data_IF_095174055329
#
_entry.id   IF_095174055329
#
_cell.length_a   1.000
_cell.length_b   1.000
_cell.length_c   1.000
_cell.angle_alpha   90.00
_cell.angle_beta   90.00
_cell.angle_gamma   90.00
#
_symmetry.space_group_name_H-M   'P 1'
#
loop_
_entity.id
_entity.type
_entity.pdbx_description
1 polymer ?
#
# COMPACT_ATOMS: atom_id res chain seq x y z
N UNK A 1 4.58 13.70 0.36
CA UNK A 1 3.43 14.20 0.17
C UNK A 1 2.62 14.02 0.95
N UNK A 2 1.45 15.00 1.51
CA UNK A 2 0.67 15.52 2.87
C UNK A 2 -0.54 14.74 2.80
N UNK A 3 -0.60 13.56 3.80
CA UNK A 3 -1.73 13.10 3.60
C UNK A 3 -2.53 13.34 4.83
N UNK A 4 -2.23 14.31 5.97
CA UNK A 4 -3.42 14.89 6.83
C UNK A 4 -4.62 15.70 6.39
N UNK A 5 -4.76 16.05 5.51
CA UNK A 5 -5.90 16.13 4.24
C UNK A 5 -7.06 14.69 4.50
N UNK A 6 -6.59 13.51 4.44
CA UNK A 6 -7.03 12.46 3.76
C UNK A 6 -7.68 11.70 4.89
N UNK A 7 -6.64 11.85 6.50
CA UNK A 7 -6.82 10.97 7.42
C UNK A 7 -8.12 10.34 7.29
N UNK A 8 -9.38 11.46 7.39
CA UNK A 8 -10.49 11.27 7.85
C UNK A 8 -11.11 10.34 6.98
N UNK A 9 -10.81 9.76 5.76
CA UNK A 9 -11.31 8.88 4.85
C UNK A 9 -10.66 7.77 4.77
N UNK A 10 -9.43 7.47 4.91
CA UNK A 10 -8.04 6.50 4.47
C UNK A 10 -9.00 5.27 4.89
N UNK A 11 -9.21 5.23 5.95
CA UNK A 11 -9.48 3.60 6.48
C UNK A 11 -11.12 2.74 5.96
N UNK A 12 -12.15 4.21 5.11
CA UNK A 12 -12.97 3.31 4.34
C UNK A 12 -12.61 1.93 3.41
N UNK A 13 -11.37 2.50 2.70
CA UNK A 13 -10.76 1.11 2.04
C UNK A 13 -10.86 0.20 2.51
N UNK A 14 -10.45 -0.04 3.89
CA UNK A 14 -10.75 -1.08 4.16
C UNK A 14 -11.79 -2.49 4.63
N UNK A 15 -13.06 -1.00 5.00
CA UNK A 15 -14.02 -1.19 4.74
C UNK A 15 -14.99 -1.71 3.52
N UNK A 16 -14.42 -1.01 2.45
CA UNK A 16 -14.78 -1.82 1.07
C UNK A 16 -13.84 -2.85 0.66
N UNK A 17 -12.75 -2.78 0.74
CA UNK A 17 -11.53 -3.58 0.60
C UNK A 17 -10.97 -4.35 1.75
N UNK A 18 -11.29 -5.52 2.48
CA UNK A 18 -10.61 -5.89 4.09
C UNK A 18 -9.01 -6.32 3.78
N UNK A 19 -8.25 -6.34 2.37
CA UNK A 19 -6.94 -7.09 1.97
C UNK A 19 -7.31 -8.16 2.91
N UNK A 20 -7.80 -9.43 2.77
CA UNK A 20 -8.17 -10.48 3.31
C UNK A 20 -6.67 -11.47 3.66
N UNK A 21 -5.61 -11.58 2.18
CA UNK A 21 -5.26 -12.10 0.92
C UNK A 21 -3.51 -11.62 1.82
N UNK A 22 -3.74 -10.10 2.20
CA UNK A 22 -2.77 -9.43 2.73
C UNK A 22 -2.63 -9.92 4.28
N UNK A 23 -3.42 -9.85 5.10
CA UNK A 23 -3.60 -10.11 6.70
C UNK A 23 -3.13 -11.29 6.48
N UNK A 24 -3.91 -12.54 5.94
CA UNK A 24 -2.98 -13.80 5.77
C UNK A 24 -1.57 -13.90 5.51
N UNK A 25 -0.96 -12.68 4.20
CA UNK A 25 0.42 -13.22 4.30
C UNK A 25 1.23 -12.51 5.24
N UNK A 26 0.79 -11.91 5.99
CA UNK A 26 1.60 -10.69 7.30
C UNK A 26 1.45 -11.66 8.39
N UNK A 27 0.24 -12.73 8.71
CA UNK A 27 -0.01 -13.51 9.71
C UNK A 27 0.88 -15.01 9.74
N UNK A 28 1.44 -15.35 8.50
CA UNK A 28 1.93 -16.22 7.68
C UNK A 28 3.71 -15.93 8.44
N UNK A 29 3.68 -14.64 8.09
CA UNK A 29 5.23 -14.37 7.87
C UNK A 29 5.56 -14.33 9.79
N UNK A 30 4.60 -14.06 10.35
CA UNK A 30 4.93 -13.77 12.01
C UNK A 30 5.23 -14.98 12.49
N UNK A 31 4.33 -16.35 12.04
CA UNK A 31 4.34 -17.30 12.80
C UNK A 31 6.03 -18.02 12.13
N UNK A 32 5.86 -17.75 11.15
CA UNK A 32 7.39 -18.17 9.99
C UNK A 32 8.62 -18.23 10.74
N UNK A 33 8.63 -16.62 11.19
CA UNK A 33 9.68 -15.92 11.89
C UNK A 33 9.67 -15.83 13.11
N UNK A 34 8.52 -16.75 14.19
CA UNK A 34 8.32 -16.40 15.31
C UNK A 34 8.54 -15.23 16.21
N UNK A 35 8.19 -13.87 14.81
CA UNK A 35 8.31 -12.66 15.20
C UNK A 35 7.29 -12.56 16.28
N UNK A 36 8.33 -11.44 17.68
CA UNK A 36 7.51 -11.39 18.49
C UNK A 36 7.48 -9.50 18.63
N UNK A 37 8.48 -8.56 17.62
CA UNK A 37 8.60 -7.16 17.87
C UNK A 37 8.78 -7.22 16.07
N UNK A 38 7.65 -6.39 15.99
CA UNK A 38 7.26 -6.03 14.82
C UNK A 38 7.34 -4.80 14.47
N UNK A 39 7.78 -4.14 13.20
CA UNK A 39 7.78 -2.40 12.66
C UNK A 39 6.90 -2.70 11.55
N UNK A 40 5.83 -1.99 11.41
CA UNK A 40 5.62 -1.50 10.17
C UNK A 40 5.87 0.03 9.88
N UNK A 41 6.29 0.49 8.56
CA UNK A 41 7.18 1.50 8.16
C UNK A 41 6.11 2.35 6.97
N UNK A 42 5.77 3.38 7.25
CA UNK A 42 4.41 4.09 6.81
C UNK A 42 3.00 3.39 7.36
N UNK A 43 3.04 2.99 8.19
CA UNK A 43 1.72 2.30 9.07
C UNK A 43 0.53 3.66 8.73
N UNK A 44 -0.17 4.50 8.75
CA UNK A 44 -0.82 5.22 8.61
C UNK A 44 -1.53 5.52 9.51
N UNK A 45 -2.85 4.85 9.25
CA UNK A 45 -3.99 4.73 10.49
C UNK A 45 -3.71 3.27 11.33
N UNK A 46 -3.12 3.35 10.88
CA UNK A 46 -2.63 1.28 11.98
C UNK A 46 -3.58 0.37 11.94
N UNK A 47 -3.54 0.22 10.63
CA UNK A 47 -4.69 -0.72 10.19
C UNK A 47 -4.03 -2.41 10.65
N UNK A 48 -2.76 -2.64 10.40
CA UNK A 48 -2.39 -3.04 10.22
C UNK A 48 -1.28 -3.93 11.95
N UNK A 49 -1.13 -2.90 11.87
CA UNK A 49 -0.84 -2.69 13.91
C UNK A 49 -1.90 -3.33 14.76
N UNK A 50 -2.66 -2.65 14.80
CA UNK A 50 -4.21 -3.16 15.73
C UNK A 50 -4.45 -4.82 14.90
N UNK A 51 -4.57 -4.96 13.49
CA UNK A 51 -4.53 -6.42 13.43
C UNK A 51 -3.76 -7.40 13.35
N UNK A 52 -2.24 -6.99 13.80
CA UNK A 52 -1.10 -8.37 14.17
C UNK A 52 -0.54 -7.95 15.60
N UNK A 53 -1.02 -7.06 16.17
CA UNK A 53 -1.21 -7.03 17.62
C UNK A 53 -1.24 -7.82 18.86
N UNK A 54 -2.44 -8.70 18.39
CA UNK A 54 -3.02 -9.77 19.56
C UNK A 54 -2.24 -11.26 19.33
N UNK A 55 -1.34 -11.39 17.68
CA UNK A 55 -0.06 -12.29 17.76
C UNK A 55 0.88 -11.99 18.18
N UNK A 56 1.43 -10.81 18.57
CA UNK A 56 2.46 -10.39 19.06
C UNK A 56 2.95 -9.95 20.29
N UNK A 57 4.39 -9.50 21.05
CA UNK A 57 4.41 -9.10 22.11
C UNK A 57 4.53 -7.54 22.25
N UNK A 58 5.23 -6.95 20.64
CA UNK A 58 4.81 -5.33 20.37
C UNK A 58 4.82 -5.19 18.78
N UNK A 59 4.30 -4.48 19.03
CA UNK A 59 4.32 -3.80 17.02
C UNK A 59 4.67 -2.85 17.68
N UNK A 60 6.09 -1.49 16.36
CA UNK A 60 5.59 -0.64 16.34
C UNK A 60 5.15 -0.25 14.79
N UNK A 61 4.90 1.23 14.64
CA UNK A 61 4.09 2.02 13.63
C UNK A 61 5.51 3.26 13.25
N UNK A 62 5.70 3.56 12.66
CA UNK A 62 5.92 4.69 12.23
C UNK A 62 5.46 5.13 11.01
N UNK A 63 5.44 6.22 10.76
CA UNK A 63 4.72 7.43 9.66
C UNK A 63 5.59 8.88 10.27
N UNK A 64 5.15 9.38 8.89
CA UNK A 64 5.77 10.52 8.33
C UNK A 64 4.69 11.90 9.00
N UNK A 65 3.56 11.32 8.77
CA UNK A 65 2.32 12.13 9.12
C UNK A 65 1.62 12.01 10.31
N UNK A 66 1.92 12.91 11.13
CA UNK A 66 1.50 13.28 12.33
C UNK A 66 0.05 13.28 12.23
N UNK A 67 -0.95 13.88 11.06
CA UNK A 67 -2.28 13.58 11.53
C UNK A 67 -2.69 12.30 10.58
N UNK A 68 -2.03 11.45 10.35
CA UNK A 68 -2.35 9.93 10.33
C UNK A 68 -2.29 9.36 11.70
N UNK A 69 -0.96 9.51 12.27
CA UNK A 69 -0.69 8.60 13.28
C UNK A 69 -1.77 9.17 14.66
N UNK A 70 -2.44 10.44 14.66
CA UNK A 70 -3.09 10.80 15.72
C UNK A 70 -4.63 10.21 15.29
N UNK A 71 -5.03 9.61 14.63
CA UNK A 71 -6.14 8.74 14.19
C UNK A 71 -6.02 7.35 14.61
N UNK A 72 -4.84 6.82 15.13
CA UNK A 72 -4.62 5.51 15.70
C UNK A 72 -5.31 5.64 16.89
N UNK A 73 -6.78 4.83 16.85
CA UNK A 73 -6.76 4.61 18.02
C UNK A 73 -7.48 3.59 18.50
N UNK A 74 -7.76 3.25 19.97
CA UNK A 74 -7.52 1.88 20.45
C UNK A 74 -6.52 0.85 20.56
N UNK A 75 -5.11 1.73 20.77
CA UNK A 75 -3.43 1.28 20.81
C UNK A 75 -3.48 -0.28 21.39
N UNK A 76 -3.92 -0.20 22.66
CA UNK A 76 -3.34 -1.19 23.83
C UNK A 76 -2.43 -1.27 23.99
N UNK A 77 -2.09 -2.28 24.90
CA UNK A 77 -0.47 -1.76 25.64
C UNK A 77 0.82 -2.28 24.74
N UNK A 78 0.33 -3.04 23.47
CA UNK A 78 1.18 -3.52 22.64
C UNK A 78 1.58 -2.62 21.31
N UNK A 79 1.00 -1.30 21.30
CA UNK A 79 1.35 -1.12 19.82
C UNK A 79 1.87 0.41 20.63
N UNK A 80 3.07 0.69 19.74
CA UNK A 80 3.74 2.13 19.99
C UNK A 80 3.85 3.03 18.14
N UNK A 81 3.75 4.46 18.90
CA UNK A 81 3.90 4.85 17.32
C UNK A 81 4.81 5.80 17.87
N UNK A 82 5.86 5.94 16.27
CA UNK A 82 6.64 7.11 15.92
C UNK A 82 6.63 8.13 15.06
N UNK A 83 6.60 9.15 15.05
CA UNK A 83 6.74 9.93 14.01
C UNK A 83 7.78 10.11 13.78
N UNK A 84 8.30 9.82 12.05
CA UNK A 84 9.60 9.94 11.74
C UNK A 84 9.62 9.55 10.35
N UNK A 85 10.82 9.62 9.27
CA UNK A 85 10.78 9.49 7.88
C UNK A 85 11.49 7.69 7.92
N UNK A 86 10.76 7.53 6.76
CA UNK A 86 11.56 5.76 6.08
C UNK A 86 13.29 6.36 5.95
N UNK A 87 13.75 7.21 5.59
CA UNK A 87 14.81 7.58 5.71
C UNK A 87 16.01 7.88 6.54
N UNK A 88 15.05 7.82 7.27
CA UNK A 88 15.90 8.01 8.97
C UNK A 88 15.21 6.91 10.11
N UNK A 89 15.63 5.60 10.03
CA UNK A 89 15.02 4.93 10.95
C UNK A 89 15.36 5.13 12.53
N UNK A 90 14.58 5.55 13.87
CA UNK A 90 15.30 6.29 15.14
C UNK A 90 15.23 5.03 15.90
N UNK A 91 15.77 3.77 15.45
CA UNK A 91 15.93 2.21 16.14
C UNK A 91 17.22 1.89 16.23
N UNK A 92 17.54 0.63 17.20
CA UNK A 92 18.57 0.33 17.38
C UNK A 92 18.66 -0.74 16.94
N UNK A 93 20.01 -1.08 16.53
CA UNK A 93 20.26 -2.46 15.88
C UNK A 93 19.67 -3.92 16.57
N UNK A 94 19.51 -4.47 15.45
CA UNK A 94 19.07 -5.60 15.49
C UNK A 94 17.51 -5.71 16.81
N UNK A 95 16.52 -4.87 16.29
CA UNK A 95 15.37 -4.58 17.45
C UNK A 95 14.14 -5.40 17.10
N UNK A 96 14.45 -5.60 15.62
CA UNK A 96 12.79 -6.26 15.20
C UNK A 96 12.80 -7.57 14.65
N UNK A 97 12.10 -8.82 15.02
CA UNK A 97 12.09 -10.00 14.10
C UNK A 97 11.52 -9.70 12.64
N UNK A 98 10.61 -8.99 12.66
CA UNK A 98 10.11 -8.57 11.08
C UNK A 98 9.71 -7.07 10.91
N UNK A 99 10.23 -6.50 9.85
CA UNK A 99 10.14 -5.19 9.36
C UNK A 99 8.91 -5.66 8.22
N UNK A 100 8.18 -4.49 8.02
CA UNK A 100 7.35 -4.81 7.04
C UNK A 100 6.67 -2.95 6.37
N UNK A 101 6.16 -3.40 4.79
CA UNK A 101 6.14 -2.07 4.40
C UNK A 101 4.66 -2.60 3.65
N UNK A 102 3.47 -2.24 3.86
CA UNK A 102 2.38 -2.66 3.35
C UNK A 102 1.31 -1.00 2.40
N UNK A 103 1.58 -1.08 1.40
CA UNK A 103 0.86 0.35 0.23
C UNK A 103 2.11 1.18 0.60
N UNK A 104 3.28 1.51 1.04
CA UNK A 104 3.72 2.78 1.67
C UNK A 104 5.58 3.11 0.62
N UNK A 105 5.95 2.13 0.40
CA UNK A 105 7.30 1.89 -0.68
C UNK A 105 7.47 3.22 -1.43
N UNK A 106 6.39 2.95 -2.53
CA UNK A 106 6.46 3.78 -2.99
C UNK A 106 6.40 5.81 -3.01
N UNK A 107 5.80 5.55 -1.76
CA UNK A 107 6.04 7.34 -1.09
C UNK A 107 7.37 7.53 -0.61
N UNK A 108 8.28 6.81 -0.48
CA UNK A 108 9.51 6.84 0.45
C UNK A 108 10.76 7.58 -0.81
N UNK A 109 11.61 8.51 -0.52
CA UNK A 109 12.32 9.51 -1.47
C UNK A 109 13.64 8.22 -1.55
N UNK A 110 14.10 7.50 -0.69
CA UNK A 110 14.88 7.09 -0.68
C UNK A 110 14.98 5.19 -0.72
N UNK A 111 14.32 4.84 -1.58
CA UNK A 111 13.63 3.43 -1.45
C UNK A 111 14.56 2.39 -1.16
N UNK A 112 15.85 1.94 -1.47
CA UNK A 112 17.01 1.42 -1.79
C UNK A 112 17.58 1.43 -0.50
N UNK A 113 17.81 2.87 -0.05
CA UNK A 113 18.28 3.11 1.25
C UNK A 113 17.54 2.81 2.55
N UNK A 114 15.95 2.95 2.27
CA UNK A 114 15.19 2.41 3.34
C UNK A 114 15.38 0.93 3.36
N UNK A 115 15.65 0.33 2.56
CA UNK A 115 15.67 -1.66 2.42
C UNK A 115 16.97 -1.85 3.28
N UNK A 116 17.80 -1.06 3.27
CA UNK A 116 19.52 -1.36 3.34
C UNK A 116 19.82 -1.15 4.81
N UNK A 117 18.78 0.28 5.19
CA UNK A 117 18.49 0.50 6.98
C UNK A 117 17.89 -0.16 7.60
N UNK A 118 16.59 -0.67 6.89
CA UNK A 118 15.62 -1.50 7.61
C UNK A 118 16.31 -3.18 7.75
N UNK A 119 17.21 -3.95 6.91
CA UNK A 119 18.29 -4.90 7.18
C UNK A 119 19.12 -5.00 8.41
N UNK A 120 19.52 -3.60 8.95
CA UNK A 120 20.80 -3.60 10.08
C UNK A 120 19.49 -3.38 11.12
N UNK A 121 18.42 -3.02 11.35
CA UNK A 121 17.45 -3.33 12.44
C UNK A 121 16.54 -4.44 12.64
N UNK A 122 17.49 -5.52 11.61
CA UNK A 122 16.81 -7.10 12.13
C UNK A 122 17.31 -7.36 12.87
N UNK A 123 17.07 -8.64 13.42
CA UNK A 123 17.80 -9.79 14.15
C UNK A 123 18.04 -10.78 13.41
N UNK A 124 19.13 -12.01 13.64
CA UNK A 124 19.02 -12.62 13.36
C UNK A 124 18.09 -13.27 12.95
N UNK A 125 18.04 -14.11 11.95
CA UNK A 125 16.59 -14.70 11.58
C UNK A 125 15.47 -14.03 10.98
N UNK A 126 15.29 -12.96 11.13
CA UNK A 126 13.95 -12.12 11.30
C UNK A 126 14.20 -11.60 9.72
N UNK A 127 12.61 -11.13 9.19
CA UNK A 127 12.82 -10.76 7.81
C UNK A 127 12.24 -9.10 7.74
N UNK A 128 12.41 -8.47 6.44
CA UNK A 128 11.66 -7.61 5.80
C UNK A 128 10.88 -8.09 5.02
N UNK A 129 9.31 -7.39 4.37
CA UNK A 129 8.23 -7.96 3.77
C UNK A 129 7.62 -6.20 2.91
N UNK A 130 7.76 -6.36 2.03
CA UNK A 130 7.31 -5.76 1.30
C UNK A 130 6.20 -5.63 0.57
N UNK A 131 4.86 -4.85 0.66
CA UNK A 131 3.82 -5.53 -0.02
C UNK A 131 3.07 -4.12 -0.49
N UNK A 132 2.62 -4.40 -1.68
CA UNK A 132 2.08 -3.05 -2.51
C UNK A 132 1.53 -3.51 -3.98
N UNK A 133 1.34 -2.93 -4.41
CA UNK A 133 0.33 -2.50 -6.03
C UNK A 133 1.18 -3.53 -6.97
N UNK A 134 0.97 -4.40 -7.65
CA UNK A 134 1.35 -4.50 -8.98
C UNK A 134 0.47 -3.40 -9.92
N UNK A 135 1.83 -2.75 -10.70
CA UNK A 135 1.15 -1.72 -11.56
C UNK A 135 1.24 -2.46 -12.63
N UNK A 136 -0.36 -2.24 -12.97
CA UNK A 136 -0.16 -3.40 -14.68
C UNK A 136 0.61 -2.70 -15.94
N UNK A 137 1.02 -3.55 -16.70
CA UNK A 137 1.76 -3.21 -17.74
C UNK A 137 0.92 -2.61 -19.07
N UNK A 138 -0.34 -2.28 -19.07
CA UNK A 138 -1.29 -1.80 -19.43
C UNK A 138 -2.46 -0.71 -18.80
N UNK A 139 -2.94 -0.02 -19.35
CA UNK A 139 -4.46 0.69 -19.48
C UNK A 139 -5.30 -0.92 -19.80
N UNK A 140 -6.60 -0.49 -19.39
CA UNK A 140 -7.81 -1.84 -19.26
C UNK A 140 -7.91 -2.20 -18.33
N UNK A 141 -6.85 -2.69 -17.52
CA UNK A 141 -6.58 -3.74 -16.33
C UNK A 141 -7.32 -2.63 -14.92
N UNK A 142 -7.47 -1.16 -14.99
CA UNK A 142 -7.68 -0.13 -13.94
C UNK A 142 -8.87 0.51 -14.52
N UNK A 143 -9.78 0.84 -14.10
CA UNK A 143 -10.84 2.35 -14.10
C UNK A 143 -10.10 3.20 -14.16
N UNK A 144 -8.96 3.12 -12.76
CA UNK A 144 -8.21 4.79 -12.44
C UNK A 144 -7.54 5.00 -14.01
N UNK A 145 -6.85 3.66 -14.65
CA UNK A 145 -5.80 4.23 -15.97
C UNK A 145 -6.26 4.16 -16.69
N UNK A 146 -7.24 3.27 -17.38
CA UNK A 146 -8.11 3.82 -18.55
C UNK A 146 -8.79 4.85 -18.56
N UNK A 147 -9.71 5.81 -17.42
CA UNK A 147 -10.38 6.75 -17.73
C UNK A 147 -9.45 7.94 -17.34
N UNK A 148 -8.23 8.21 -16.36
CA UNK A 148 -7.90 9.41 -15.84
C UNK A 148 -6.71 9.59 -16.61
N UNK A 149 -6.47 10.20 -17.43
CA UNK A 149 -5.20 10.62 -18.30
C UNK A 149 -4.23 11.05 -17.37
N UNK A 150 -3.04 10.30 -17.51
CA UNK A 150 -1.67 10.41 -16.60
C UNK A 150 -1.84 9.76 -15.75
N UNK A 151 -2.54 8.79 -15.03
CA UNK A 151 -2.22 7.87 -13.58
C UNK A 151 -1.62 6.73 -14.16
N UNK A 152 -1.49 6.34 -15.08
CA UNK A 152 -0.75 4.93 -14.97
C UNK A 152 0.90 5.55 -15.24
N UNK A 153 1.16 6.52 -15.91
CA UNK A 153 2.74 6.98 -16.28
C UNK A 153 3.11 7.47 -14.99
N UNK A 154 1.87 8.11 -13.76
CA UNK A 154 2.40 8.62 -12.96
C UNK A 154 2.65 7.00 -11.71
N UNK A 155 1.74 6.66 -11.65
CA UNK A 155 2.37 6.01 -10.66
C UNK A 155 3.44 4.59 -10.88
N UNK A 156 3.99 4.42 -12.30
CA UNK A 156 4.98 3.97 -13.29
C UNK A 156 6.06 4.50 -12.41
N UNK A 157 5.82 6.00 -12.54
CA UNK A 157 7.16 6.82 -11.78
C UNK A 157 7.36 6.67 -10.67
N UNK A 158 6.61 6.04 -9.82
CA UNK A 158 7.16 6.21 -8.29
C UNK A 158 7.12 4.65 -7.89
N UNK A 159 6.25 3.86 -8.97
CA UNK A 159 6.47 2.32 -7.88
C UNK A 159 7.28 1.21 -8.19
N UNK A 160 8.51 1.07 -7.54
CA UNK A 160 9.99 0.73 -8.50
C UNK A 160 9.39 -0.82 -9.09
N UNK A 161 9.73 -1.45 -9.66
CA UNK A 161 9.66 -2.81 -10.49
C UNK A 161 9.82 -3.66 -9.16
N UNK A 162 9.20 -4.78 -9.46
CA UNK A 162 9.50 -6.21 -8.37
C UNK A 162 10.63 -6.65 -8.30
N UNK A 163 11.25 -6.77 -9.35
CA UNK A 163 12.59 -7.42 -9.34
C UNK A 163 13.77 -6.26 -8.90
N UNK A 164 13.26 -5.07 -8.92
CA UNK A 164 14.51 -4.11 -8.81
C UNK A 164 14.34 -4.27 -6.91
N UNK A 165 12.95 -4.24 -6.28
CA UNK A 165 13.09 -4.62 -4.83
C UNK A 165 14.08 -5.41 -4.41
N UNK A 166 13.60 -7.00 -5.40
CA UNK A 166 14.28 -7.63 -4.97
C UNK A 166 15.63 -7.84 -5.27
N UNK A 167 16.18 -7.14 -6.24
CA UNK A 167 17.76 -6.78 -6.65
C UNK A 167 18.03 -5.95 -5.12
N UNK A 168 17.53 -4.88 -4.66
CA UNK A 168 17.62 -4.59 -3.10
C UNK A 168 18.23 -5.23 -2.49
N UNK A 169 17.08 -5.90 -2.02
CA UNK A 169 16.83 -6.88 -0.90
C UNK A 169 18.43 -8.03 -0.80
N UNK A 170 18.50 -8.29 -1.80
CA UNK A 170 19.88 -9.05 -2.19
C UNK A 170 20.95 -8.64 -2.00
N UNK A 171 21.29 -6.98 -2.54
CA UNK A 171 22.62 -6.55 -2.52
C UNK A 171 22.49 -5.92 -0.74
N UNK A 172 21.24 -5.50 -0.30
CA UNK A 172 21.56 -5.26 1.06
C UNK A 172 21.88 -6.54 2.18
N UNK A 173 22.24 -7.50 1.82
CA UNK A 173 22.61 -9.10 2.04
C UNK A 173 21.34 -9.95 2.82
N UNK A 174 20.70 -9.35 2.10
CA UNK A 174 18.54 -10.61 2.62
C UNK A 174 19.07 -11.47 1.51
N UNK A 175 18.19 -12.52 1.96
CA UNK A 175 17.71 -14.04 1.72
C UNK A 175 16.57 -14.01 0.74
N UNK A 176 17.01 -13.34 -0.33
CA UNK A 176 15.38 -12.85 -0.81
C UNK A 176 14.52 -14.33 -1.53
N UNK A 177 13.26 -14.01 -1.20
CA UNK A 177 12.18 -15.16 -1.59
C UNK A 177 11.11 -15.46 -2.55
N UNK A 178 10.95 -16.35 -3.23
CA UNK A 178 10.27 -16.14 -4.56
C UNK A 178 9.07 -15.05 -4.18
N UNK A 179 9.23 -14.42 -5.18
CA UNK A 179 7.79 -13.25 -5.54
C UNK A 179 6.36 -13.61 -5.16
N UNK A 180 5.54 -13.50 -4.29
CA UNK A 180 4.19 -13.75 -4.66
C UNK A 180 2.92 -12.74 -4.47
N UNK A 181 1.80 -13.35 -5.31
CA UNK A 181 0.59 -12.32 -5.37
C UNK A 181 0.55 -12.67 -3.84
N UNK A 182 -0.13 -11.73 -2.88
CA UNK A 182 -1.12 -12.17 -1.88
C UNK A 182 -2.19 -11.36 -1.66
N UNK A 183 -2.84 -10.74 -2.85
CA UNK A 183 -4.13 -10.02 -3.10
C UNK A 183 -4.46 -10.17 -4.45
N UNK A 184 -5.84 -10.38 -4.80
CA UNK A 184 -6.40 -10.02 -5.60
C UNK A 184 -7.72 -9.33 -5.61
N UNK A 185 -7.48 -7.70 -6.20
CA UNK A 185 -8.77 -6.73 -5.95
C UNK A 185 -9.29 -6.65 -7.07
N UNK A 186 -10.67 -7.61 -7.61
CA UNK A 186 -11.69 -7.59 -8.24
C UNK A 186 -12.85 -6.42 -8.36
N UNK A 187 -13.23 -5.10 -8.86
CA UNK A 187 -13.99 -4.74 -9.01
C UNK A 187 -14.51 -4.14 -9.92
N UNK A 188 -16.44 -4.00 -9.61
CA UNK A 188 -17.28 -4.08 -10.85
C UNK A 188 -18.30 -3.18 -10.61
N UNK A 189 -18.29 -2.17 -11.50
CA UNK A 189 -19.57 -0.70 -11.00
C UNK A 189 -20.24 -0.62 -12.27
N UNK A 190 -21.52 -0.83 -12.08
CA UNK A 190 -22.89 -0.23 -12.83
C UNK A 190 -22.80 1.38 -13.67
N UNK A 191 -23.12 1.45 -14.61
CA UNK A 191 -23.84 2.74 -14.44
C UNK A 191 -23.05 4.03 -13.63
N UNK A 192 -23.90 4.94 -13.37
CA UNK A 192 -23.81 5.82 -12.51
C UNK A 192 -23.17 5.64 -11.40
N UNK A 193 -23.21 4.44 -10.87
CA UNK A 193 -22.64 3.99 -9.30
C UNK A 193 -21.11 4.39 -9.49
N UNK A 194 -20.79 4.54 -10.30
CA UNK A 194 -19.29 4.31 -10.76
C UNK A 194 -19.31 5.97 -10.16
N UNK A 195 -19.58 6.96 -10.16
CA UNK A 195 -19.22 8.04 -9.74
C UNK A 195 -19.64 8.39 -8.17
N UNK A 196 -20.34 7.66 -8.17
CA UNK A 196 -19.71 7.52 -6.11
C UNK A 196 -18.97 6.93 -5.72
N UNK A 197 -18.23 6.39 -6.54
CA UNK A 197 -17.07 4.95 -5.68
C UNK A 197 -16.13 5.61 -5.05
N UNK A 198 -15.49 5.33 -4.18
CA UNK A 198 -14.77 6.09 -3.08
C UNK A 198 -13.12 6.10 -4.01
N UNK A 199 -12.98 5.38 -4.43
CA UNK A 199 -11.76 4.74 -5.15
C UNK A 199 -11.70 5.90 -6.58
N UNK A 200 -12.84 6.45 -6.88
CA UNK A 200 -12.61 7.86 -8.16
C UNK A 200 -12.60 8.80 -7.44
N UNK A 201 -12.85 8.72 -6.65
CA UNK A 201 -12.97 10.32 -5.60
C UNK A 201 -11.90 11.14 -5.45
N UNK A 202 -11.55 12.27 -5.97
CA UNK A 202 -10.14 13.09 -5.83
C UNK A 202 -9.23 12.68 -4.81
N UNK A 203 -9.65 12.11 -3.36
CA UNK A 203 -9.46 12.17 -2.39
C UNK A 203 -9.24 10.13 -2.15
N UNK A 204 -9.66 9.66 -3.37
CA UNK A 204 -9.68 8.17 -2.86
C UNK A 204 -8.57 7.37 -3.42
N UNK A 205 -7.37 8.31 -3.95
CA UNK A 205 -6.13 7.41 -4.13
C UNK A 205 -5.44 8.19 -4.17
N UNK A 206 -3.79 7.49 -3.86
CA UNK A 206 -2.34 8.49 -3.89
C UNK A 206 -2.01 9.01 -5.43
N UNK A 207 -2.76 8.13 -6.28
CA UNK A 207 -2.57 8.36 -7.63
C UNK A 207 -3.31 10.24 -8.39
N UNK A 208 -4.19 9.99 -7.74
CA UNK A 208 -4.82 11.47 -7.91
C UNK A 208 -4.31 12.66 -7.56
N UNK A 209 -3.53 12.37 -6.36
CA UNK A 209 -2.12 13.76 -6.33
C UNK A 209 -1.16 14.36 -7.14
N UNK A 210 -1.34 13.15 -8.06
CA UNK A 210 -0.19 13.46 -8.83
C UNK A 210 -0.66 13.85 -10.60
N UNK A 211 -2.16 14.11 -10.44
CA UNK A 211 -2.79 14.73 -11.17
C UNK A 211 -2.67 15.95 -11.21
N UNK A 212 -3.26 16.83 -12.30
CA UNK A 212 -3.62 18.35 -12.32
C UNK A 212 -5.46 17.94 -12.27
N UNK A 213 -6.10 19.06 -11.95
CA UNK A 213 -7.25 19.08 -12.02
C UNK A 213 -8.20 18.81 -13.07
N UNK A 214 -7.25 19.45 -14.21
CA UNK A 214 -7.76 19.26 -15.62
C UNK A 214 -7.99 17.92 -16.17
N UNK A 215 -6.41 17.21 -15.42
CA UNK A 215 -6.43 15.77 -15.72
C UNK A 215 -7.49 14.70 -15.25
N UNK A 216 -8.08 15.11 -13.87
CA UNK A 216 -8.97 14.44 -13.05
C UNK A 216 -10.07 14.71 -13.70
N UNK A 217 -10.78 15.97 -13.93
CA UNK A 217 -11.73 16.71 -14.66
C UNK A 217 -12.16 15.33 -16.26
N UNK A 218 -11.10 15.24 -16.98
CA UNK A 218 -10.81 14.78 -17.89
C UNK A 218 -11.20 13.43 -18.03
N UNK A 219 -10.84 12.53 -16.93
CA UNK A 219 -11.45 11.52 -16.32
C UNK A 219 -12.46 11.08 -15.93
N UNK A 220 -13.57 12.01 -14.96
CA UNK A 220 -14.78 11.99 -15.03
C UNK A 220 -15.57 12.40 -15.99
N UNK A 221 -14.65 13.30 -17.11
CA UNK A 221 -15.40 13.52 -18.11
C UNK A 221 -15.62 12.41 -18.93
N UNK A 222 -14.97 11.31 -19.67
CA UNK A 222 -14.54 10.00 -20.09
C UNK A 222 -15.44 9.13 -19.63
N UNK A 223 -15.98 9.44 -18.26
CA UNK A 223 -16.46 8.29 -17.48
C UNK A 223 -18.35 8.59 -17.85
N UNK A 224 -18.60 9.95 -17.94
CA UNK A 224 -19.70 10.62 -18.29
C UNK A 224 -20.24 10.05 -19.82
N UNK A 225 -18.98 10.36 -20.42
CA UNK A 225 -19.42 9.88 -22.15
C UNK A 225 -19.55 8.50 -22.63
N UNK A 226 -18.95 7.45 -21.66
CA UNK A 226 -18.95 6.02 -21.74
C UNK A 226 -20.36 5.42 -20.86
N UNK A 227 -20.56 6.00 -20.11
CA UNK A 227 -21.96 5.85 -19.26
C UNK A 227 -22.65 6.36 -20.65
N UNK A 228 -23.29 7.77 -21.06
CA UNK A 228 -24.32 8.32 -22.12
C UNK A 228 -24.28 7.28 -23.47
N UNK A 229 -22.66 6.87 -23.83
CA UNK A 229 -22.94 6.08 -24.74
C UNK A 229 -23.44 4.81 -24.87
N UNK A 230 -23.26 3.79 -23.16
CA UNK A 230 -24.16 2.69 -22.91
C UNK A 230 -25.17 3.05 -23.35
N UNK A 231 -26.01 4.04 -22.50
CA UNK A 231 -27.45 4.19 -22.44
C UNK A 231 -28.22 4.79 -23.57
N UNK A 232 -27.60 5.77 -24.38
CA UNK A 232 -27.84 5.87 -25.95
C UNK A 232 -28.19 4.32 -26.84
N UNK A 233 -27.67 3.11 -26.33
CA UNK A 233 -27.71 1.54 -26.90
C UNK A 233 -28.70 1.29 -26.12
N UNK A 234 -29.39 1.78 -25.11
CA UNK A 234 -30.25 0.94 -24.25
C UNK A 234 -29.62 -0.16 -22.83
N UNK A 235 -28.31 0.41 -22.87
CA UNK A 235 -27.11 -0.99 -22.16
C UNK A 235 -26.72 -0.03 -21.11
N UNK A 236 -26.27 -0.56 -19.96
CA UNK A 236 -25.94 -0.27 -18.81
C UNK A 236 -24.03 -0.20 -19.32
N UNK A 237 -23.73 1.03 -18.78
CA UNK A 237 -21.88 0.67 -18.79
C UNK A 237 -20.92 0.06 -17.52
N UNK A 238 -20.17 -0.66 -18.23
CA UNK A 238 -19.81 -1.40 -16.48
C UNK A 238 -18.28 -1.17 -17.04
N UNK A 239 -17.92 -0.78 -15.66
CA UNK A 239 -16.58 -0.06 -15.24
C UNK A 239 -15.56 -1.38 -14.11
N UNK A 240 -14.68 -2.15 -14.92
CA UNK A 240 -14.17 -3.18 -13.85
C UNK A 240 -12.62 -2.66 -13.92
N UNK A 241 -12.23 -3.36 -12.62
CA UNK A 241 -10.57 -3.66 -12.15
C UNK A 241 -10.01 -4.60 -11.62
N UNK A 242 -8.48 -4.95 -12.38
CA UNK A 242 -8.69 -5.97 -11.83
C UNK A 242 -7.07 -6.03 -11.10
N UNK A 243 -6.78 -5.51 -10.00
CA UNK A 243 -5.71 -5.18 -9.52
C UNK A 243 -5.46 -5.93 -8.70
N UNK A 244 -3.54 -6.28 -8.35
CA UNK A 244 -3.11 -7.43 -7.60
C UNK A 244 -1.94 -6.76 -7.21
N UNK A 245 -1.88 -7.72 -5.53
CA UNK A 245 -0.98 -6.74 -4.70
C UNK A 245 0.24 -8.03 -4.45
N UNK A 246 1.33 -7.27 -4.49
CA UNK A 246 2.77 -8.51 -4.95
C UNK A 246 3.45 -8.11 -3.08
N UNK A 247 3.76 -9.30 -2.67
CA UNK A 247 5.15 -9.53 -1.72
C UNK A 247 6.43 -9.91 -1.89
N UNK A 248 7.05 -8.83 -2.04
CA UNK A 248 8.52 -9.21 -1.76
C UNK A 248 9.09 -9.61 -0.54
N UNK A 249 9.87 -10.95 0.22
CA UNK A 249 10.19 -10.97 1.23
C UNK A 249 11.93 -11.43 1.31
N UNK A 250 12.33 -10.69 1.99
CA UNK A 250 13.98 -10.97 2.15
C UNK A 250 13.84 -11.77 3.74
N UNK A 251 15.02 -12.01 4.03
CA UNK A 251 15.12 -12.72 5.42
C UNK A 251 16.47 -12.83 6.06
N UNK A 252 16.77 -11.99 7.10
CA UNK A 252 18.28 -12.22 7.43
C UNK A 252 19.00 -13.14 7.82
N UNK A 253 20.10 -13.52 7.37
CA UNK A 253 20.84 -14.84 8.33
C UNK A 253 21.84 -14.56 8.81
#
# INVERSE_FOLDING_TARGET
MNYSSISGTYDRRYEINPLKGVEHALRGLVSDTSARRLLEVGCGTGHWLKTLAPDVERVVGLDSSIGMLRRVLDLGDRIELVCGSADSLPFALSSFDLIFVVNALHHFDDKRGFIERAEHLLRPGGGLAVIGLDVPPAIGLSVIYEYFPGALEFDRSRFPGWEQVGSWMAAAGLAVQPLRTVEHIRYEKHGRAILDDHFIQRHGGSVFMGLTDSQYQAGIDRINLAIAAAEARGQEAVFKSELQLKMAVGRHT
#
